data_IF_659948913640
#
_entry.id   IF_659948913640
#
_cell.length_a   1.000
_cell.length_b   1.000
_cell.length_c   1.000
_cell.angle_alpha   90.00
_cell.angle_beta   90.00
_cell.angle_gamma   90.00
#
_symmetry.space_group_name_H-M   'P 1'
#
loop_
_entity.id
_entity.type
_entity.pdbx_description
1 polymer ?
#
# COMPACT_ATOMS: atom_id res chain seq x y z
N UNK A 1 -14.43 -109.20 11.61
CA UNK A 1 -12.92 -110.05 11.14
C UNK A 1 -13.12 -108.77 10.01
N UNK A 2 -11.57 -107.91 10.74
CA UNK A 2 -10.75 -107.71 11.49
C UNK A 2 -10.31 -106.09 11.06
N UNK A 3 -10.76 -105.27 12.45
CA UNK A 3 -9.66 -104.75 13.52
C UNK A 3 -8.67 -104.00 13.03
N UNK A 4 -8.65 -102.77 13.43
CA UNK A 4 -7.47 -102.08 14.55
C UNK A 4 -6.32 -101.95 13.07
N UNK A 5 -5.14 -100.56 13.36
CA UNK A 5 -5.35 -99.57 14.29
C UNK A 5 -4.91 -97.75 13.83
N UNK A 6 -5.27 -97.25 14.76
CA UNK A 6 -4.92 -95.54 15.08
C UNK A 6 -3.14 -95.62 14.85
N UNK A 7 -3.20 -94.12 14.17
CA UNK A 7 -2.12 -93.39 14.97
C UNK A 7 -2.51 -91.97 14.70
N UNK A 8 -2.59 -90.59 15.48
CA UNK A 8 -2.70 -89.33 15.32
C UNK A 8 -1.18 -89.00 14.83
N UNK A 9 -0.99 -88.10 14.36
CA UNK A 9 -1.30 -86.58 14.89
C UNK A 9 -1.04 -85.42 13.35
N UNK A 10 -1.89 -84.67 13.90
CA UNK A 10 -1.75 -83.11 13.67
C UNK A 10 -1.29 -82.05 12.56
N UNK A 11 -1.61 -80.81 12.03
CA UNK A 11 -2.46 -80.75 10.64
C UNK A 11 -1.24 -79.80 10.49
N UNK A 12 -0.93 -79.25 9.00
CA UNK A 12 -0.75 -77.45 8.58
C UNK A 12 -1.63 -77.11 7.34
N UNK A 13 -2.57 -76.06 7.97
CA UNK A 13 -3.38 -75.53 6.83
C UNK A 13 -2.68 -75.29 5.41
N UNK A 14 -3.06 -75.57 3.92
CA UNK A 14 -3.61 -74.52 3.31
C UNK A 14 -4.65 -74.38 2.70
N UNK A 15 -5.41 -73.36 2.51
CA UNK A 15 -6.99 -73.62 1.92
C UNK A 15 -6.46 -73.35 0.26
N UNK A 16 -7.19 -74.18 -0.61
CA UNK A 16 -7.87 -74.40 -2.02
C UNK A 16 -8.91 -74.49 -2.43
N UNK A 17 -9.99 -73.56 -2.36
CA UNK A 17 -11.37 -73.92 -3.04
C UNK A 17 -11.91 -72.85 -3.51
N UNK A 18 -11.67 -72.18 -4.87
CA UNK A 18 -12.58 -71.71 -5.77
C UNK A 18 -14.24 -72.46 -5.72
N UNK A 19 -14.91 -70.67 -5.56
CA UNK A 19 -16.19 -71.40 -6.61
C UNK A 19 -16.18 -69.88 -6.69
N UNK A 20 -17.01 -69.89 -7.94
CA UNK A 20 -17.17 -69.39 -9.30
C UNK A 20 -18.42 -68.22 -8.51
N UNK A 21 -17.44 -66.83 -8.44
CA UNK A 21 -18.72 -65.52 -7.79
C UNK A 21 -18.53 -64.86 -9.29
N UNK A 22 -19.23 -64.48 -10.01
CA UNK A 22 -19.93 -63.78 -11.19
C UNK A 22 -19.73 -62.45 -10.82
N UNK A 23 -19.24 -61.93 -11.48
CA UNK A 23 -19.16 -60.20 -11.04
C UNK A 23 -20.20 -59.42 -11.93
N UNK A 24 -20.83 -59.19 -10.50
CA UNK A 24 -21.60 -57.70 -10.54
C UNK A 24 -20.94 -56.66 -10.27
N UNK A 25 -20.17 -56.65 -11.48
CA UNK A 25 -19.57 -54.78 -10.98
C UNK A 25 -20.55 -53.85 -10.82
N UNK A 26 -20.96 -53.62 -9.46
CA UNK A 26 -21.34 -52.26 -9.62
C UNK A 26 -20.84 -51.20 -9.97
N UNK A 27 -21.45 -50.33 -10.78
CA UNK A 27 -21.38 -49.20 -11.84
C UNK A 27 -21.07 -48.23 -10.86
N UNK A 28 -20.34 -47.59 -10.29
CA UNK A 28 -19.96 -46.30 -9.16
C UNK A 28 -21.04 -45.39 -9.46
N UNK A 29 -21.87 -45.17 -8.39
CA UNK A 29 -23.19 -44.31 -8.04
C UNK A 29 -22.46 -42.94 -8.48
N UNK A 30 -22.95 -42.07 -9.56
CA UNK A 30 -22.60 -41.06 -9.60
C UNK A 30 -22.91 -40.03 -8.13
N UNK A 31 -21.07 -39.15 -8.39
CA UNK A 31 -21.49 -38.61 -7.30
C UNK A 31 -22.73 -37.46 -7.26
N UNK A 32 -23.61 -36.96 -5.97
CA UNK A 32 -24.19 -36.34 -6.09
C UNK A 32 -24.04 -34.97 -6.36
N UNK A 33 -24.42 -34.62 -7.40
CA UNK A 33 -24.10 -32.97 -7.95
C UNK A 33 -23.46 -31.92 -6.65
N UNK A 34 -22.43 -31.73 -6.68
CA UNK A 34 -21.65 -30.80 -6.04
C UNK A 34 -22.75 -29.53 -6.04
N UNK A 35 -23.41 -29.39 -4.68
CA UNK A 35 -24.08 -28.00 -4.79
C UNK A 35 -23.14 -26.63 -5.05
N UNK A 36 -24.16 -26.06 -5.61
CA UNK A 36 -23.27 -25.04 -6.47
C UNK A 36 -22.58 -24.25 -5.04
N UNK A 37 -21.55 -23.59 -5.10
CA UNK A 37 -20.47 -22.92 -4.60
C UNK A 37 -21.61 -21.38 -3.83
N UNK A 38 -21.64 -21.24 -2.45
CA UNK A 38 -22.37 -20.73 -2.23
C UNK A 38 -22.41 -18.92 -2.79
N UNK A 39 -23.18 -18.18 -3.50
CA UNK A 39 -22.84 -17.20 -3.89
C UNK A 39 -21.79 -16.06 -3.08
N UNK A 40 -21.00 -15.79 -3.48
CA UNK A 40 -20.11 -15.08 -2.65
C UNK A 40 -20.42 -13.95 -1.83
N UNK A 41 -20.76 -13.88 -0.45
CA UNK A 41 -21.13 -13.33 0.51
C UNK A 41 -20.53 -12.39 0.30
N UNK A 42 -21.30 -11.05 0.03
CA UNK A 42 -20.38 -9.58 0.00
C UNK A 42 -20.91 -8.99 1.12
N UNK A 43 -19.15 -9.59 1.80
CA UNK A 43 -19.34 -8.85 3.21
C UNK A 43 -19.24 -6.99 3.04
N UNK A 44 -20.30 -5.94 3.21
CA UNK A 44 -20.33 -4.72 3.33
C UNK A 44 -19.10 -4.75 4.45
N UNK A 45 -17.80 -4.13 3.77
CA UNK A 45 -16.61 -3.61 4.47
C UNK A 45 -17.40 -2.39 5.32
N UNK A 46 -17.65 -2.73 6.49
CA UNK A 46 -18.06 -1.60 7.79
C UNK A 46 -16.89 -0.49 7.93
N UNK A 47 -15.69 -0.90 7.43
CA UNK A 47 -14.52 0.13 7.84
C UNK A 47 -14.88 1.04 6.59
N UNK A 48 -14.24 1.94 6.50
CA UNK A 48 -13.78 3.04 5.60
C UNK A 48 -12.71 2.27 4.86
N UNK A 49 -12.47 2.03 3.87
CA UNK A 49 -11.29 2.15 2.74
C UNK A 49 -10.74 3.53 2.50
N UNK A 50 -9.76 3.06 1.63
CA UNK A 50 -8.82 4.50 0.90
C UNK A 50 -10.09 5.23 0.18
N UNK A 51 -10.96 4.73 -0.69
CA UNK A 51 -11.72 5.64 -1.37
C UNK A 51 -12.87 6.14 -0.91
N UNK A 52 -13.55 5.89 0.32
CA UNK A 52 -14.06 6.30 0.76
C UNK A 52 -13.35 7.50 2.19
N UNK A 53 -12.30 6.76 2.58
CA UNK A 53 -11.75 8.01 3.37
C UNK A 53 -11.00 9.48 2.56
N UNK A 54 -10.52 9.43 1.16
CA UNK A 54 -10.13 10.39 0.51
C UNK A 54 -11.23 11.30 -0.25
N UNK A 55 -12.71 10.84 -0.43
CA UNK A 55 -14.06 11.19 -0.88
C UNK A 55 -14.35 12.08 0.63
N UNK A 56 -14.34 11.75 1.82
CA UNK A 56 -14.47 12.12 3.24
C UNK A 56 -13.32 13.75 2.78
N UNK A 57 -12.09 13.27 3.40
CA UNK A 57 -11.53 14.32 3.21
C UNK A 57 -11.65 15.49 2.24
N UNK A 58 -11.49 15.05 0.43
CA UNK A 58 -11.87 15.90 -0.02
C UNK A 58 -13.31 16.97 0.06
N UNK A 59 -14.56 16.49 0.23
CA UNK A 59 -15.56 17.03 1.04
C UNK A 59 -15.28 18.12 1.65
N UNK A 60 -14.10 17.79 2.87
CA UNK A 60 -14.11 18.75 3.82
C UNK A 60 -13.03 19.84 3.33
N UNK A 61 -12.21 19.24 2.44
CA UNK A 61 -11.42 20.32 1.86
C UNK A 61 -12.10 21.16 0.92
N UNK A 62 -13.07 20.88 0.27
CA UNK A 62 -14.32 21.60 -0.72
C UNK A 62 -14.77 22.75 0.11
N UNK A 63 -15.38 22.32 1.45
CA UNK A 63 -15.99 22.94 2.21
C UNK A 63 -15.31 23.97 3.35
N UNK A 64 -13.73 23.84 3.27
CA UNK A 64 -12.96 24.70 3.62
C UNK A 64 -12.64 26.03 2.88
N UNK A 65 -12.78 25.50 1.47
CA UNK A 65 -12.53 26.58 0.21
C UNK A 65 -13.28 27.59 -0.14
N UNK A 66 -15.06 26.55 0.12
CA UNK A 66 -16.08 27.37 0.13
C UNK A 66 -16.31 28.29 0.82
N UNK A 67 -15.79 28.10 1.81
CA UNK A 67 -15.78 29.15 3.65
C UNK A 67 -17.15 28.64 4.28
N UNK A 68 -17.05 27.11 4.24
CA UNK A 68 -18.23 26.37 4.87
C UNK A 68 -17.16 25.74 6.52
N UNK A 69 -18.08 25.44 7.18
CA UNK A 69 -17.86 24.81 8.31
C UNK A 69 -18.65 23.51 8.48
N UNK A 70 -18.19 22.31 7.70
CA UNK A 70 -18.62 21.45 7.90
C UNK A 70 -17.96 20.36 8.58
N UNK A 71 -18.46 19.75 9.84
CA UNK A 71 -17.58 18.25 10.15
C UNK A 71 -18.00 17.04 9.15
N UNK A 72 -17.27 16.26 8.92
CA UNK A 72 -16.90 14.96 8.32
C UNK A 72 -17.49 14.16 9.33
N UNK A 73 -18.48 13.43 8.95
CA UNK A 73 -19.46 12.30 10.07
C UNK A 73 -18.26 11.49 10.47
N UNK A 74 -17.26 11.38 10.83
CA UNK A 74 -16.13 10.58 10.48
C UNK A 74 -15.87 9.71 12.14
N UNK A 75 -15.92 10.71 13.18
CA UNK A 75 -15.80 10.10 14.63
C UNK A 75 -16.24 9.11 14.92
N UNK A 76 -15.31 7.96 15.37
CA UNK A 76 -16.10 6.20 15.81
C UNK A 76 -16.28 5.55 14.81
N UNK A 77 -16.32 6.26 13.54
CA UNK A 77 -15.72 5.38 12.22
C UNK A 77 -14.40 4.10 12.50
N UNK A 78 -14.75 3.01 12.09
CA UNK A 78 -13.84 2.03 11.85
C UNK A 78 -13.27 2.18 10.25
N UNK A 79 -11.80 2.09 10.30
CA UNK A 79 -11.06 2.79 9.34
C UNK A 79 -9.92 1.22 8.64
N UNK A 80 -9.78 0.71 7.87
CA UNK A 80 -9.09 0.06 7.14
C UNK A 80 -8.04 0.48 5.89
N UNK A 81 -7.08 1.27 5.61
CA UNK A 81 -6.79 1.98 4.66
C UNK A 81 -5.50 1.27 3.86
N UNK A 82 -5.48 0.72 2.89
CA UNK A 82 -4.51 0.59 2.18
C UNK A 82 -3.63 1.79 1.44
N UNK A 83 -2.58 2.27 1.63
CA UNK A 83 -2.22 2.75 0.68
C UNK A 83 -0.65 2.34 -0.31
N UNK A 84 -1.06 1.83 -1.47
CA UNK A 84 0.20 1.52 -2.56
C UNK A 84 1.15 2.47 -2.72
N UNK A 85 2.43 1.42 -2.16
CA UNK A 85 3.49 2.81 -2.91
C UNK A 85 4.82 1.58 -3.25
N UNK A 86 6.02 2.17 -4.49
CA UNK A 86 6.93 1.33 -5.04
C UNK A 86 6.52 0.92 -6.18
N UNK A 87 5.08 1.85 -6.64
CA UNK A 87 4.61 1.52 -8.28
C UNK A 87 5.33 1.64 -9.33
N UNK A 88 6.31 2.53 -8.90
CA UNK A 88 7.62 2.73 -9.95
C UNK A 88 8.82 2.30 -9.57
N UNK A 89 8.82 1.28 -8.85
CA UNK A 89 9.76 1.12 -8.46
C UNK A 89 10.31 1.34 -7.17
N UNK A 90 12.18 1.25 -6.63
CA UNK A 90 12.69 2.06 -5.98
C UNK A 90 12.84 3.58 -5.43
N UNK A 91 12.91 4.29 -4.87
CA UNK A 91 12.88 5.79 -4.76
C UNK A 91 14.25 5.88 -5.29
N UNK A 92 14.65 7.22 -6.49
CA UNK A 92 15.55 7.56 -7.05
C UNK A 92 16.60 8.21 -6.14
N UNK A 93 15.92 9.24 -5.04
CA UNK A 93 16.27 9.80 -4.04
C UNK A 93 15.80 9.75 -2.65
N UNK A 94 17.34 9.72 -2.01
CA UNK A 94 17.30 9.77 -0.58
C UNK A 94 16.69 11.15 -0.02
N UNK A 95 15.71 11.49 0.37
CA UNK A 95 14.93 12.66 0.82
C UNK A 95 14.37 12.05 1.62
N UNK A 96 14.06 13.01 3.27
CA UNK A 96 13.07 12.93 4.02
C UNK A 96 11.57 13.34 3.52
N UNK A 97 10.97 12.38 3.17
CA UNK A 97 9.20 12.60 2.86
C UNK A 97 8.55 11.74 4.11
N UNK A 98 8.82 12.34 5.28
CA UNK A 98 8.13 12.35 6.02
C UNK A 98 6.40 11.98 6.15
N UNK A 99 5.55 10.91 6.55
CA UNK A 99 4.52 10.58 6.60
C UNK A 99 4.20 9.41 5.11
N UNK A 100 5.51 9.45 4.44
CA UNK A 100 4.82 8.64 3.08
C UNK A 100 5.89 7.27 3.01
N UNK A 101 5.54 6.42 2.54
CA UNK A 101 6.00 4.62 2.50
C UNK A 101 6.83 5.11 1.38
N UNK A 102 8.15 4.18 1.70
CA UNK A 102 9.16 3.90 0.68
C UNK A 102 9.25 2.77 0.70
N UNK A 103 10.16 2.34 -0.72
CA UNK A 103 10.94 1.44 -0.87
C UNK A 103 12.68 2.11 -1.70
N UNK A 104 13.20 1.34 -1.15
CA UNK A 104 14.90 1.77 -0.84
C UNK A 104 15.80 0.35 -1.10
N UNK A 105 16.80 0.57 -2.39
CA UNK A 105 17.58 -0.57 -2.17
C UNK A 105 18.75 0.26 -1.53
N UNK A 106 19.31 -1.23 -0.56
CA UNK A 106 20.89 -0.77 0.06
C UNK A 106 21.85 -1.17 -0.51
N UNK A 107 23.16 -1.32 -0.23
CA UNK A 107 24.42 -1.26 -0.75
C UNK A 107 24.76 -2.74 -0.99
N UNK A 108 23.86 -2.97 0.41
CA UNK A 108 24.28 -4.97 0.34
C UNK A 108 23.15 -5.66 -0.72
N UNK A 109 22.53 -4.63 -1.92
CA UNK A 109 21.72 -5.35 -2.36
C UNK A 109 20.02 -5.48 -1.70
N UNK A 110 19.42 -5.61 -0.74
CA UNK A 110 18.65 -5.83 0.11
C UNK A 110 17.53 -4.63 0.01
N UNK A 111 16.29 -4.93 -0.16
CA UNK A 111 15.35 -4.27 -0.14
C UNK A 111 14.81 -3.64 1.24
N UNK A 112 14.74 -2.20 1.53
CA UNK A 112 14.15 -1.52 2.85
C UNK A 112 12.99 -1.18 2.41
N UNK A 113 11.25 -1.50 2.89
CA UNK A 113 10.47 -0.45 3.00
C UNK A 113 10.33 -0.26 4.61
N UNK A 114 10.01 1.33 4.60
CA UNK A 114 9.98 2.68 5.21
C UNK A 114 9.05 3.26 4.98
N UNK A 115 8.23 3.36 6.60
CA UNK A 115 7.63 4.61 6.89
C UNK A 115 8.20 5.77 8.02
N UNK A 116 8.93 6.78 7.82
CA UNK A 116 9.05 7.57 8.85
C UNK A 116 7.84 8.84 9.32
N UNK A 117 6.99 8.14 10.35
CA UNK A 117 5.83 9.42 10.50
C UNK A 117 6.20 10.19 10.99
N UNK A 118 5.62 11.58 10.19
CA UNK A 118 5.90 12.97 10.18
C UNK A 118 5.23 13.08 11.80
N UNK A 119 6.19 14.47 12.30
CA UNK A 119 5.36 15.14 13.53
C UNK A 119 4.81 16.06 13.20
N UNK A 120 3.34 16.35 13.58
CA UNK A 120 2.39 16.90 13.02
C UNK A 120 1.86 17.93 14.55
N UNK A 121 2.68 17.60 15.53
CA UNK A 121 2.51 18.34 17.06
C UNK A 121 1.99 19.51 17.01
N UNK A 122 3.26 20.66 16.16
CA UNK A 122 3.21 21.99 16.06
C UNK A 122 2.70 22.36 14.73
N UNK A 123 2.33 21.78 13.86
CA UNK A 123 1.82 21.57 12.72
C UNK A 123 0.57 22.83 12.44
N UNK A 124 0.24 23.65 11.67
CA UNK A 124 -1.21 24.23 11.78
C UNK A 124 -2.44 23.72 11.12
N UNK A 125 -2.21 22.01 11.01
CA UNK A 125 -2.84 21.45 10.20
C UNK A 125 -3.46 20.41 11.81
N UNK A 126 -3.15 20.78 13.00
CA UNK A 126 -3.54 20.31 14.17
C UNK A 126 -4.21 21.55 14.66
N UNK A 127 -5.04 21.90 15.29
CA UNK A 127 -5.71 22.64 16.11
C UNK A 127 -5.00 22.81 17.20
N UNK A 128 -4.91 24.27 17.65
CA UNK A 128 -4.03 24.81 18.95
C UNK A 128 -5.49 24.02 19.86
N UNK A 129 -5.19 24.15 21.01
CA UNK A 129 -6.37 23.83 22.14
C UNK A 129 -6.64 25.18 22.90
N UNK A 130 -7.70 25.51 22.53
CA UNK A 130 -8.40 27.12 23.45
C UNK A 130 -7.59 27.29 24.89
N UNK A 131 -6.71 28.30 24.82
CA UNK A 131 -6.18 28.75 25.93
C UNK A 131 -7.32 28.22 27.08
N UNK A 132 -6.28 27.25 27.95
CA UNK A 132 -6.85 26.51 29.10
C UNK A 132 -7.23 25.12 29.42
N UNK A 133 -7.03 24.70 27.63
CA UNK A 133 -7.60 22.98 27.36
C UNK A 133 -6.01 22.35 27.55
N UNK A 134 -5.34 22.19 28.62
CA UNK A 134 -4.62 20.67 28.43
C UNK A 134 -4.42 20.10 27.27
N UNK A 135 -3.25 19.90 26.59
CA UNK A 135 -3.45 19.91 25.78
C UNK A 135 -3.74 17.89 25.67
N UNK A 136 -4.88 17.35 25.09
CA UNK A 136 -5.43 16.31 24.94
C UNK A 136 -4.56 15.29 24.57
N UNK A 137 -3.26 15.97 23.56
CA UNK A 137 -2.65 15.33 23.00
C UNK A 137 -1.30 15.42 22.92
N UNK A 138 -0.46 14.49 23.41
CA UNK A 138 0.88 14.63 23.53
C UNK A 138 1.80 14.33 22.71
N UNK A 139 1.29 13.73 21.39
CA UNK A 139 1.91 13.96 20.22
C UNK A 139 0.74 13.57 18.80
N UNK A 140 1.25 13.87 17.56
CA UNK A 140 0.63 13.57 16.27
C UNK A 140 1.21 13.00 15.68
N UNK A 141 1.37 12.16 15.02
CA UNK A 141 2.19 11.35 14.46
C UNK A 141 1.38 11.21 12.71
N UNK A 142 1.87 11.69 11.76
CA UNK A 142 1.41 12.40 10.46
C UNK A 142 1.88 11.25 9.62
N UNK A 143 0.58 10.42 8.55
CA UNK A 143 0.95 9.58 7.24
C UNK A 143 0.17 10.43 6.25
N UNK A 144 0.81 10.55 5.23
CA UNK A 144 0.37 11.04 3.97
C UNK A 144 -0.25 9.57 2.88
N UNK A 145 -1.21 10.34 2.06
CA UNK A 145 -1.91 9.45 1.49
C UNK A 145 -0.92 9.70 0.14
N UNK A 146 -0.18 9.10 -0.96
CA UNK A 146 0.23 9.41 -2.03
C UNK A 146 -0.33 9.33 -2.79
N UNK A 147 -0.45 10.18 -4.03
CA UNK A 147 -1.22 10.28 -5.07
C UNK A 147 -2.78 10.44 -4.21
N UNK A 148 -3.36 11.07 -3.62
CA UNK A 148 -4.65 11.67 -3.23
C UNK A 148 -5.74 11.93 -3.65
N UNK A 149 -5.81 12.01 -5.21
CA UNK A 149 -6.20 12.04 -6.65
C UNK A 149 -6.61 10.65 -6.77
N UNK A 150 -6.22 9.49 -6.84
CA UNK A 150 -6.52 8.20 -6.54
C UNK A 150 -7.06 7.67 -5.44
N UNK A 151 -8.72 6.67 -5.91
CA UNK A 151 -8.66 6.17 -4.92
C UNK A 151 -8.48 4.57 -4.61
N UNK A 152 -7.35 3.97 -5.48
CA UNK A 152 -6.81 2.69 -5.85
C UNK A 152 -6.00 2.23 -4.79
N UNK A 153 -6.29 1.48 -4.17
CA UNK A 153 -5.80 0.63 -3.53
C UNK A 153 -4.70 -0.40 -3.23
N UNK A 154 -4.08 -0.36 -4.84
CA UNK A 154 -3.11 -1.43 -5.73
C UNK A 154 -2.27 -0.54 -6.43
N UNK A 155 -1.25 -0.61 -6.70
CA UNK A 155 -0.35 -0.02 -7.81
C UNK A 155 -1.20 -0.11 -8.71
N UNK A 156 -1.12 1.22 -10.08
CA UNK A 156 -1.58 1.37 -10.93
C UNK A 156 -1.06 0.33 -11.75
N UNK A 157 -1.98 -0.39 -12.84
CA UNK A 157 -1.46 -1.65 -13.87
C UNK A 157 -0.59 -0.42 -14.80
N UNK A 158 0.57 -0.85 -14.69
CA UNK A 158 1.39 -0.03 -15.95
C UNK A 158 0.69 -0.13 -17.25
N UNK A 159 -0.14 0.85 -17.11
CA UNK A 159 -0.92 1.42 -18.90
C UNK A 159 0.51 1.91 -19.26
N UNK A 160 1.14 1.15 -20.21
CA UNK A 160 2.31 1.17 -21.14
C UNK A 160 1.94 2.56 -21.77
N UNK A 161 2.24 3.70 -21.49
CA UNK A 161 2.48 4.83 -21.95
C UNK A 161 3.50 5.00 -23.30
N UNK A 162 3.06 4.18 -24.26
CA UNK A 162 3.39 4.63 -26.12
C UNK A 162 3.11 6.24 -25.59
N UNK A 163 4.05 7.06 -25.04
CA UNK A 163 3.86 7.86 -26.50
C UNK A 163 4.48 7.74 -27.64
N UNK A 164 3.75 8.53 -28.55
CA UNK A 164 4.54 7.54 -29.70
C UNK A 164 5.57 9.00 -29.77
N UNK A 165 6.98 8.62 -30.03
CA UNK A 165 8.26 8.79 -30.17
C UNK A 165 7.73 10.64 -31.61
N UNK A 166 7.88 11.28 -31.30
CA UNK A 166 7.79 12.36 -32.70
C UNK A 166 8.42 11.44 -33.50
N UNK A 167 8.23 11.62 -34.84
CA UNK A 167 8.71 10.97 -35.80
C UNK A 167 9.17 11.92 -36.23
N UNK A 168 10.20 12.22 -36.46
CA UNK A 168 11.08 13.46 -37.23
C UNK A 168 10.53 13.49 -39.07
N UNK A 169 9.48 14.06 -39.51
CA UNK A 169 9.41 14.09 -40.51
C UNK A 169 10.39 14.90 -41.49
N UNK A 170 11.00 14.07 -42.41
CA UNK A 170 11.87 14.83 -43.13
C UNK A 170 11.61 15.86 -44.00
N UNK A 171 11.56 16.86 -43.97
CA UNK A 171 11.00 18.46 -45.26
C UNK A 171 12.77 18.56 -45.88
N UNK A 172 12.47 19.80 -47.28
CA UNK A 172 13.43 18.84 -48.49
C UNK A 172 14.80 20.08 -48.53
N UNK A 173 15.24 19.77 -48.96
CA UNK A 173 16.44 20.17 -49.82
C UNK A 173 16.54 21.78 -49.91
N UNK A 174 17.54 22.66 -49.55
CA UNK A 174 18.63 23.05 -50.49
C UNK A 174 19.72 23.00 -50.42
N UNK A 175 20.49 23.62 -51.48
CA UNK A 175 21.50 23.01 -52.43
C UNK A 175 22.62 24.36 -52.12
N UNK A 176 23.77 23.50 -52.16
CA UNK A 176 25.19 24.29 -52.11
C UNK A 176 25.12 25.61 -52.45
N UNK A 177 26.40 26.46 -51.36
CA UNK A 177 27.37 27.32 -52.08
C UNK A 177 28.61 26.90 -51.51
N UNK A 178 29.56 26.45 -52.17
CA UNK A 178 31.02 26.34 -51.77
C UNK A 178 31.86 26.94 -50.59
N UNK A 179 32.91 26.28 -49.84
CA UNK A 179 33.67 27.26 -49.39
C UNK A 179 34.56 27.27 -50.36
N UNK A 180 36.23 27.69 -49.69
CA UNK A 180 36.75 27.87 -48.07
C UNK A 180 37.37 28.87 -47.77
N UNK A 181 38.02 28.96 -46.71
CA UNK A 181 39.65 29.25 -46.11
C UNK A 181 39.61 29.67 -44.76
N UNK A 182 40.24 29.03 -43.73
CA UNK A 182 40.97 29.20 -42.81
C UNK A 182 40.39 30.74 -41.09
N UNK A 183 40.69 30.05 -40.35
CA UNK A 183 41.09 30.32 -39.03
C UNK A 183 41.02 31.28 -38.42
N UNK A 184 40.51 31.38 -37.12
CA UNK A 184 40.57 31.42 -36.01
C UNK A 184 39.65 31.89 -35.03
N UNK A 185 39.58 31.51 -33.79
CA UNK A 185 38.74 31.55 -32.60
C UNK A 185 37.95 32.17 -32.34
N UNK A 186 36.19 31.79 -32.62
CA UNK A 186 35.44 32.69 -31.57
C UNK A 186 34.35 31.55 -30.73
N UNK A 187 34.51 31.24 -29.86
CA UNK A 187 33.55 30.53 -28.88
C UNK A 187 31.95 29.92 -29.68
N UNK A 188 31.93 28.43 -29.02
CA UNK A 188 30.97 27.53 -29.41
C UNK A 188 29.85 27.94 -28.39
N UNK A 189 28.77 28.97 -28.52
CA UNK A 189 27.65 28.47 -27.74
C UNK A 189 27.31 27.94 -28.10
N UNK A 190 26.91 26.50 -26.94
CA UNK A 190 26.12 25.61 -26.64
C UNK A 190 24.50 25.97 -26.58
N UNK A 191 24.00 25.90 -27.34
CA UNK A 191 22.25 25.77 -27.70
C UNK A 191 21.68 24.67 -26.78
N UNK A 192 22.00 23.93 -25.88
CA UNK A 192 21.76 22.86 -25.21
C UNK A 192 20.66 23.66 -24.09
N UNK A 193 19.76 24.45 -24.02
CA UNK A 193 18.71 24.44 -22.88
C UNK A 193 17.49 23.40 -23.07
N UNK A 194 17.92 21.99 -23.14
CA UNK A 194 16.75 21.29 -22.78
C UNK A 194 16.22 21.66 -21.52
N UNK A 195 15.26 22.46 -21.15
CA UNK A 195 14.33 22.98 -20.16
C UNK A 195 14.22 21.55 -19.32
N UNK A 196 15.00 21.38 -18.10
CA UNK A 196 15.00 20.26 -16.82
C UNK A 196 13.32 20.05 -16.81
N UNK A 197 12.79 19.18 -16.74
CA UNK A 197 10.97 19.03 -16.23
C UNK A 197 10.49 19.28 -15.14
N UNK A 198 9.84 20.09 -14.99
CA UNK A 198 9.14 21.02 -13.86
C UNK A 198 9.44 19.57 -12.83
N UNK A 199 9.87 20.14 -11.91
CA UNK A 199 9.94 19.21 -10.40
C UNK A 199 8.44 19.60 -10.04
N UNK A 200 7.78 18.45 -10.17
CA UNK A 200 6.35 17.46 -9.71
C UNK A 200 6.71 17.99 -8.33
N UNK A 201 6.72 18.58 -7.32
CA UNK A 201 6.74 18.04 -5.99
C UNK A 201 4.94 17.29 -6.35
N UNK A 202 5.57 16.03 -5.11
CA UNK A 202 4.50 15.02 -4.41
C UNK A 202 3.73 16.39 -3.57
N UNK A 203 3.04 16.88 -4.04
CA UNK A 203 1.92 17.71 -3.38
C UNK A 203 0.97 16.37 -2.28
N UNK A 204 1.41 16.93 -0.84
CA UNK A 204 0.69 16.28 0.28
C UNK A 204 -0.57 17.07 0.74
N UNK A 205 -1.46 16.75 0.20
CA UNK A 205 -3.24 17.16 0.14
C UNK A 205 -3.91 16.74 0.93
N UNK A 206 -3.49 15.03 1.53
CA UNK A 206 -4.61 14.11 2.36
C UNK A 206 -3.51 13.12 3.02
N UNK A 207 -4.23 13.04 4.14
CA UNK A 207 -3.90 12.42 5.26
C UNK A 207 -4.53 11.97 6.46
N UNK A 208 -3.60 10.93 7.39
CA UNK A 208 -4.16 10.74 8.81
C UNK A 208 -3.86 11.07 9.83
N UNK A 209 -3.71 10.98 10.56
CA UNK A 209 -3.15 11.90 11.92
C UNK A 209 -3.15 10.81 13.17
N UNK A 210 -2.27 9.92 13.55
CA UNK A 210 -2.37 9.32 14.66
C UNK A 210 -2.10 10.37 16.02
N UNK A 211 -3.46 9.98 16.58
CA UNK A 211 -3.15 11.21 18.19
C UNK A 211 -3.16 10.20 19.02
N UNK A 212 -2.28 10.69 20.36
CA UNK A 212 -1.58 9.89 21.41
C UNK A 212 -2.31 11.07 22.40
N UNK A 213 -2.80 10.77 23.33
CA UNK A 213 -3.80 11.46 24.27
C UNK A 213 -2.17 11.40 25.50
N UNK A 214 -2.39 12.37 26.34
CA UNK A 214 -1.67 12.56 27.06
C UNK A 214 -1.94 11.86 28.59
N UNK A 215 -0.57 11.65 29.35
CA UNK A 215 -0.61 10.33 29.82
C UNK A 215 -1.43 8.77 29.33
N UNK A 216 -1.79 9.12 28.12
CA UNK A 216 -2.04 7.50 27.72
C UNK A 216 -0.67 6.74 27.50
N UNK A 217 -1.17 5.38 26.74
CA UNK A 217 0.27 4.69 26.57
C UNK A 217 1.28 5.21 25.69
N UNK A 218 2.16 5.14 26.41
CA UNK A 218 3.62 5.36 26.12
C UNK A 218 4.17 4.19 24.14
N UNK A 219 3.42 2.93 24.95
CA UNK A 219 3.64 1.83 24.29
C UNK A 219 3.08 1.97 22.76
N UNK A 220 3.85 1.90 21.46
CA UNK A 220 3.48 2.01 20.31
C UNK A 220 3.60 3.38 19.43
N UNK A 221 4.09 4.44 20.42
CA UNK A 221 4.71 5.78 19.95
C UNK A 221 5.63 5.37 19.19
N UNK A 222 6.47 5.82 18.23
CA UNK A 222 7.71 6.14 17.51
C UNK A 222 8.66 6.99 17.99
N UNK A 223 8.31 8.30 18.14
CA UNK A 223 8.49 9.25 18.51
C UNK A 223 9.99 9.85 17.32
N UNK A 224 9.01 9.67 16.19
CA UNK A 224 9.43 9.64 14.84
C UNK A 224 10.96 8.93 14.05
N UNK A 225 10.70 7.35 14.97
CA UNK A 225 11.18 6.33 14.49
C UNK A 225 10.57 5.47 13.45
N UNK A 226 11.17 5.66 12.29
CA UNK A 226 10.78 4.48 11.14
C UNK A 226 10.19 3.22 11.55
N UNK A 227 9.24 3.17 10.62
CA UNK A 227 8.83 1.47 10.38
C UNK A 227 9.36 0.81 9.45
N UNK A 228 10.27 -0.29 9.42
CA UNK A 228 11.04 -0.91 8.56
C UNK A 228 11.57 -2.23 8.74
N UNK A 229 10.93 -2.62 7.39
CA UNK A 229 11.04 -4.10 6.87
C UNK A 229 12.00 -4.42 5.91
N UNK A 230 13.04 -5.55 6.25
CA UNK A 230 13.76 -5.66 5.28
C UNK A 230 14.16 -7.11 4.28
N UNK A 231 13.73 -6.81 3.17
CA UNK A 231 13.69 -7.61 2.68
C UNK A 231 14.66 -8.14 2.18
N UNK A 232 15.44 -9.64 2.25
CA UNK A 232 16.74 -9.98 1.84
C UNK A 232 16.31 -11.16 0.41
N UNK A 233 17.51 -11.51 -0.57
CA UNK A 233 17.24 -12.39 -1.59
C UNK A 233 17.47 -13.34 -0.95
N UNK A 234 17.31 -14.60 -1.62
CA UNK A 234 18.33 -15.99 -1.32
C UNK A 234 19.02 -16.12 -1.82
N UNK A 235 20.18 -17.01 -1.33
CA UNK A 235 21.45 -17.28 -1.78
C UNK A 235 22.28 -16.58 -2.60
N UNK A 236 22.35 -14.89 -2.11
CA UNK A 236 23.52 -14.06 -2.67
C UNK A 236 22.95 -13.59 -4.48
N UNK A 237 21.65 -14.06 -4.56
CA UNK A 237 20.57 -13.32 -5.58
C UNK A 237 20.21 -11.93 -4.93
N UNK A 238 20.32 -10.69 -5.85
CA UNK A 238 19.38 -9.36 -4.95
C UNK A 238 17.90 -9.70 -5.21
N UNK A 239 17.00 -9.20 -4.15
CA UNK A 239 15.66 -9.29 -4.20
C UNK A 239 15.17 -8.33 -5.18
N UNK A 240 14.10 -8.84 -5.81
CA UNK A 240 13.30 -7.99 -6.86
C UNK A 240 11.76 -7.30 -6.38
N UNK A 241 11.71 -6.11 -6.47
CA UNK A 241 10.51 -5.47 -5.87
C UNK A 241 9.38 -6.18 -6.22
N UNK A 242 8.39 -6.77 -5.77
CA UNK A 242 7.24 -6.94 -6.09
C UNK A 242 7.00 -6.61 -7.12
N UNK A 243 5.95 -7.46 -8.01
CA UNK A 243 5.26 -6.36 -9.32
C UNK A 243 4.28 -5.29 -9.03
N UNK A 244 3.49 -5.67 -8.05
CA UNK A 244 2.31 -5.08 -7.50
C UNK A 244 2.26 -3.99 -6.45
N UNK A 245 3.94 -3.83 -6.49
CA UNK A 245 4.76 -3.11 -5.20
C UNK A 245 4.34 -3.29 -4.56
N UNK A 246 4.15 -2.30 -2.96
CA UNK A 246 3.87 -2.63 -1.65
C UNK A 246 2.76 -1.92 -1.52
N UNK A 247 2.13 -2.25 -0.37
CA UNK A 247 0.93 -1.54 0.55
C UNK A 247 1.61 -1.19 2.02
N UNK A 248 0.43 -0.12 2.36
CA UNK A 248 1.37 0.35 3.86
C UNK A 248 -0.14 0.33 4.07
N UNK A 249 -0.89 -0.67 5.19
CA UNK A 249 -1.73 -0.64 5.64
C UNK A 249 -1.95 0.51 6.97
N UNK A 250 -2.95 0.97 7.31
CA UNK A 250 -3.33 1.75 8.21
C UNK A 250 -4.78 1.32 9.16
N UNK A 251 -4.93 0.67 10.07
CA UNK A 251 -6.50 0.40 10.68
C UNK A 251 -6.58 1.34 12.39
N UNK A 252 -7.41 1.60 12.04
CA UNK A 252 -8.05 1.54 13.17
C UNK A 252 -9.56 2.53 13.65
N UNK A 253 -9.57 3.48 14.74
CA UNK A 253 -11.20 4.40 15.25
C UNK A 253 -10.48 5.68 13.97
N UNK A 254 -11.66 6.17 13.38
CA UNK A 254 -11.37 7.66 12.95
C UNK A 254 -11.58 8.36 14.48
N UNK A 255 -11.39 9.74 15.07
CA UNK A 255 -11.39 10.27 16.63
C UNK A 255 -11.48 11.80 15.95
N UNK A 256 -11.98 12.11 17.03
CA UNK A 256 -11.83 13.96 17.27
C UNK A 256 -10.42 14.72 17.51
N UNK A 257 -10.13 15.39 16.72
CA UNK A 257 -9.15 16.67 17.56
C UNK A 257 -9.60 17.15 18.90
N UNK A 258 -8.82 17.62 19.22
CA UNK A 258 -9.47 18.80 20.17
C UNK A 258 -10.08 19.83 20.29
N UNK A 259 -10.43 20.30 19.09
CA UNK A 259 -12.02 21.14 19.11
C UNK A 259 -13.13 20.26 18.47
N UNK A 260 -12.66 18.84 18.80
CA UNK A 260 -14.34 17.96 18.62
C UNK A 260 -14.04 17.82 17.01
N UNK A 261 -13.79 18.19 16.14
CA UNK A 261 -13.83 17.40 14.48
C UNK A 261 -13.07 16.51 14.70
N UNK A 262 -13.37 15.44 13.19
CA UNK A 262 -12.41 14.85 13.02
C UNK A 262 -11.64 14.86 11.64
N UNK A 263 -11.85 15.84 10.94
CA UNK A 263 -10.76 16.04 10.20
C UNK A 263 -10.65 17.86 10.06
N UNK A 264 -9.35 17.93 10.30
CA UNK A 264 -8.36 19.46 9.83
C UNK A 264 -8.09 19.68 8.82
N UNK A 265 -8.34 20.85 7.75
CA UNK A 265 -8.22 21.20 6.85
C UNK A 265 -7.17 22.59 6.95
N UNK A 266 -5.92 22.76 6.62
CA UNK A 266 -5.71 24.45 6.29
C UNK A 266 -5.66 24.73 4.58
N UNK A 267 -5.55 25.81 4.51
CA UNK A 267 -5.31 26.43 2.82
C UNK A 267 -4.31 28.12 3.14
N UNK A 268 -3.55 28.13 1.97
CA UNK A 268 -2.52 28.77 2.31
C UNK A 268 -3.55 30.63 1.90
N UNK A 269 -4.41 30.21 0.69
CA UNK A 269 -4.97 31.16 0.30
C UNK A 269 -6.33 30.11 -0.93
N UNK A 270 -6.98 31.51 -1.47
CA UNK A 270 -8.41 30.32 -1.69
C UNK A 270 -8.13 30.07 -3.33
N UNK A 271 -7.03 30.04 -4.14
CA UNK A 271 -6.81 29.50 -5.10
C UNK A 271 -5.82 28.16 -4.88
N UNK A 272 -5.20 28.14 -3.41
CA UNK A 272 -4.40 27.08 -3.02
C UNK A 272 -5.22 25.73 -3.03
N UNK A 273 -4.99 24.65 -3.13
CA UNK A 273 -5.30 23.23 -2.81
C UNK A 273 -5.45 23.05 -1.44
N UNK A 274 -6.82 22.68 -0.72
CA UNK A 274 -6.65 22.68 0.90
C UNK A 274 -5.92 21.30 1.47
N UNK A 275 -5.17 21.15 2.33
CA UNK A 275 -4.61 20.02 2.98
C UNK A 275 -5.37 19.50 3.98
N UNK A 276 -5.58 18.58 4.22
CA UNK A 276 -6.35 17.88 4.99
C UNK A 276 -5.67 16.64 5.46
N UNK A 277 -5.57 16.38 6.53
CA UNK A 277 -5.81 15.45 7.75
C UNK A 277 -7.34 15.01 8.92
N UNK A 278 -6.95 13.39 8.74
CA UNK A 278 -7.94 13.12 9.69
C UNK A 278 -7.64 12.41 10.87
N UNK A 279 -7.88 12.32 11.94
CA UNK A 279 -7.40 11.94 12.87
C UNK A 279 -8.04 10.90 13.45
N UNK A 280 -6.99 9.75 14.07
CA UNK A 280 -6.65 8.53 13.89
C UNK A 280 -6.30 7.93 15.49
N UNK A 281 -6.85 6.98 16.33
CA UNK A 281 -6.52 5.88 17.07
C UNK A 281 -5.87 4.87 15.79
N UNK A 282 -4.95 4.61 16.15
CA UNK A 282 -4.30 3.76 15.48
C UNK A 282 -4.11 2.79 16.01
N UNK A 283 -4.56 1.19 15.71
CA UNK A 283 -4.51 -0.01 16.38
C UNK A 283 -3.60 -1.26 15.56
N UNK A 284 -3.38 -0.59 14.02
CA UNK A 284 -2.39 -1.38 13.65
C UNK A 284 -1.89 -0.86 12.47
N UNK A 285 -0.36 -1.00 12.38
CA UNK A 285 0.26 -0.42 10.87
C UNK A 285 0.77 -1.73 10.47
N UNK A 286 0.91 -2.32 9.27
CA UNK A 286 1.85 -3.51 8.65
C UNK A 286 1.69 -2.81 7.28
N UNK A 287 3.35 -3.87 6.46
CA UNK A 287 3.35 -3.57 5.36
C UNK A 287 3.13 -5.10 4.90
N UNK A 288 2.49 -4.86 3.58
CA UNK A 288 1.72 -6.28 2.80
C UNK A 288 2.42 -5.79 1.18
N UNK A 289 2.62 -7.07 0.81
CA UNK A 289 2.63 -7.58 -0.82
C UNK A 289 1.98 -6.94 -1.29
N UNK A 290 2.08 -5.68 -2.27
CA UNK A 290 0.74 -4.87 -3.12
C UNK A 290 0.02 -5.85 -4.50
N UNK A 291 0.13 -6.93 -4.80
CA UNK A 291 -0.55 -7.63 -5.43
C UNK A 291 -1.25 -8.76 -4.96
N UNK A 292 -0.10 -9.76 -3.87
CA UNK A 292 -1.10 -10.67 -3.24
C UNK A 292 -1.77 -10.11 -1.36
N UNK A 293 -1.51 -8.86 -1.04
CA UNK A 293 -1.82 -8.67 0.05
C UNK A 293 -1.09 -9.40 1.02
N UNK A 294 0.09 -10.10 1.03
CA UNK A 294 0.55 -11.00 2.34
C UNK A 294 0.71 -10.21 3.04
N UNK A 295 0.91 -10.29 4.62
CA UNK A 295 1.61 -9.62 5.09
C UNK A 295 3.42 -10.14 5.59
N UNK A 296 3.58 -9.20 5.71
CA UNK A 296 5.77 -8.86 5.40
C UNK A 296 5.61 -8.18 7.03
N UNK A 297 5.12 -7.27 7.80
CA UNK A 297 5.53 -6.95 9.04
C UNK A 297 4.49 -6.65 9.23
N UNK A 298 4.15 -6.31 10.86
CA UNK A 298 2.79 -5.74 11.47
C UNK A 298 3.80 -5.13 13.15
N UNK A 299 2.81 -3.70 13.07
CA UNK A 299 3.35 -3.03 14.51
C UNK A 299 1.47 -2.61 15.08
N UNK A 300 1.87 -3.17 16.30
CA UNK A 300 0.34 -2.41 17.00
C UNK A 300 0.94 -1.83 18.44
N UNK A 301 -0.03 -0.88 18.49
CA UNK A 301 0.39 -0.01 19.76
C UNK A 301 -0.16 -0.59 20.88
N UNK A 302 0.50 -0.82 21.87
CA UNK A 302 0.16 -1.67 22.83
C UNK A 302 -1.02 -0.59 24.51
#
# INVERSE_FOLDING_TARGET
MSITTTRLAAPLALAAALPLLTWCQRPPEPAPPADPAPPPTVVLDSSLNRAALLAALTEAGTALADGQTRDAALTGRTVSVRLPFGCGGEAAVAGEAGGLPRLVRNADGSLTLTVTPEDLGASALVPATREGAVDKWEAVEGFWIARPWSGLDACPASAALAAPAPELAPSPAQTAIKTPAEDKTTEAKTVDDVAAPPIVQLERSAGLAAVFETGGSRLGRRQGQAYIHVIRGEKGVAPTPAPGGYALRLEGRLTAFADGKAVHCVQKDAESRPVCIAALRLDRLAFEDGATGALLSEWRPR
#
